data_IF_349983686386
#
_entry.id   IF_349983686386
#
_cell.length_a   1.000
_cell.length_b   1.000
_cell.length_c   1.000
_cell.angle_alpha   90.00
_cell.angle_beta   90.00
_cell.angle_gamma   90.00
#
_symmetry.space_group_name_H-M   'P 1'
#
loop_
_entity.id
_entity.type
_entity.pdbx_description
1 polymer ?
#
# COMPACT_ATOMS: atom_id res chain seq x y z
N UNK A 1 -22.94 -3.47 1.95
CA UNK A 1 -21.78 -3.68 2.92
C UNK A 1 -20.17 -2.80 2.85
N UNK A 2 -19.21 -3.40 3.55
CA UNK A 2 -18.37 -2.63 3.29
C UNK A 2 -17.48 -3.56 2.41
N UNK A 3 -16.71 -2.69 1.44
CA UNK A 3 -16.10 -3.61 0.72
C UNK A 3 -14.43 -3.28 0.54
N UNK A 4 -13.51 -4.48 0.88
CA UNK A 4 -11.84 -4.23 0.69
C UNK A 4 -11.99 -3.15 -0.57
N UNK A 5 -12.04 -3.77 -1.43
CA UNK A 5 -11.84 -2.99 -2.88
C UNK A 5 -11.91 -1.91 -2.89
N UNK A 6 -13.12 -0.95 -2.24
CA UNK A 6 -13.55 0.31 -2.43
C UNK A 6 -12.74 0.97 -1.53
N UNK A 7 -12.32 0.95 -0.34
CA UNK A 7 -11.31 1.11 0.45
C UNK A 7 -9.76 1.23 -0.20
N UNK A 8 -9.65 0.26 -0.49
CA UNK A 8 -7.98 -0.01 -1.27
C UNK A 8 -8.15 1.46 -2.41
N UNK A 9 -9.33 1.16 -3.26
CA UNK A 9 -9.52 2.37 -4.17
C UNK A 9 -9.31 3.90 -3.85
N UNK A 10 -10.05 3.96 -2.85
CA UNK A 10 -9.80 5.15 -2.06
C UNK A 10 -8.56 5.77 -1.54
N UNK A 11 -7.96 4.95 -0.97
CA UNK A 11 -6.83 5.44 -0.45
C UNK A 11 -6.04 4.99 -1.42
N UNK A 12 -5.80 4.18 -2.68
CA UNK A 12 -4.67 4.69 -3.73
C UNK A 12 -5.30 5.71 -4.75
N UNK A 13 -6.57 6.64 -4.32
CA UNK A 13 -6.53 7.36 -5.49
C UNK A 13 -6.40 8.68 -4.36
N UNK A 14 -5.64 8.71 -2.82
CA UNK A 14 -5.94 9.84 -2.02
C UNK A 14 -4.07 9.72 -2.25
N UNK A 15 -3.11 8.53 -2.16
CA UNK A 15 -1.81 8.30 -3.01
C UNK A 15 -1.30 9.12 -4.02
N UNK A 16 -2.11 9.27 -5.23
CA UNK A 16 -1.62 9.59 -6.82
C UNK A 16 -2.20 11.09 -6.52
N UNK A 17 -2.98 11.57 -5.95
CA UNK A 17 -3.26 12.68 -5.58
C UNK A 17 -2.14 13.65 -4.85
N UNK A 18 -1.88 13.01 -3.46
CA UNK A 18 -0.55 13.70 -2.85
C UNK A 18 0.26 13.19 -3.72
N UNK A 19 0.98 12.64 -4.63
CA UNK A 19 1.63 12.09 -5.58
C UNK A 19 2.19 12.89 -6.65
N UNK A 20 0.87 13.51 -7.39
CA UNK A 20 0.67 14.36 -8.56
C UNK A 20 0.88 15.82 -8.24
N UNK A 21 0.73 16.11 -6.96
CA UNK A 21 0.95 17.42 -6.07
C UNK A 21 1.89 17.89 -6.07
N UNK A 22 2.99 16.73 -5.76
CA UNK A 22 4.33 17.05 -5.58
C UNK A 22 5.27 16.93 -6.94
N UNK A 23 4.48 16.31 -7.98
CA UNK A 23 5.53 16.66 -9.21
C UNK A 23 5.49 14.94 -9.67
N UNK A 24 5.26 13.86 -9.08
CA UNK A 24 5.53 12.69 -9.14
C UNK A 24 4.46 11.87 -10.63
N UNK A 25 5.29 11.46 -11.28
CA UNK A 25 4.22 10.71 -12.55
C UNK A 25 3.59 9.70 -11.58
N UNK A 26 2.22 9.09 -11.48
CA UNK A 26 1.67 7.96 -11.18
C UNK A 26 1.04 7.38 -11.98
N UNK A 27 0.83 5.89 -12.03
CA UNK A 27 0.22 4.96 -13.16
C UNK A 27 -0.59 4.52 -12.33
N UNK A 28 -1.63 4.40 -11.89
CA UNK A 28 -2.28 3.18 -11.38
C UNK A 28 -3.00 2.13 -12.19
N UNK A 29 -2.99 0.98 -11.82
CA UNK A 29 -3.02 -0.16 -12.13
C UNK A 29 -5.09 -0.36 -12.84
N UNK A 30 -5.58 0.39 -11.57
CA UNK A 30 -7.13 0.53 -11.64
C UNK A 30 -7.59 1.91 -11.26
N UNK A 31 -8.56 2.38 -11.72
CA UNK A 31 -8.54 3.77 -11.71
C UNK A 31 -10.79 3.61 -11.05
N UNK A 32 -11.15 2.71 -11.48
CA UNK A 32 -12.63 2.33 -10.95
C UNK A 32 -12.73 0.56 -10.65
N UNK A 33 -13.89 0.23 -10.80
CA UNK A 33 -14.44 -1.22 -10.24
C UNK A 33 -13.40 -2.17 -10.89
N UNK A 34 -12.98 -2.05 -12.11
CA UNK A 34 -12.77 -2.81 -13.31
C UNK A 34 -11.62 -4.05 -12.26
N UNK A 35 -12.08 -5.19 -12.51
CA UNK A 35 -11.53 -6.36 -11.86
C UNK A 35 -10.03 -6.01 -13.10
N UNK A 36 -8.71 -6.29 -12.34
CA UNK A 36 -7.23 -6.18 -13.09
C UNK A 36 -6.54 -7.90 -12.53
N UNK A 37 -6.58 -8.73 -13.23
CA UNK A 37 -5.94 -10.16 -13.00
C UNK A 37 -4.50 -9.76 -11.97
N UNK A 38 -3.57 -10.54 -11.02
CA UNK A 38 -2.08 -10.19 -10.76
C UNK A 38 -1.22 -10.24 -11.71
N UNK A 39 -1.58 -10.85 -12.79
CA UNK A 39 -0.13 -11.10 -13.96
C UNK A 39 -0.67 -9.69 -14.87
N UNK A 40 -1.52 -9.12 -15.02
CA UNK A 40 -2.31 -7.75 -15.40
C UNK A 40 -1.34 -6.42 -14.62
N UNK A 41 -1.52 -6.68 -13.75
CA UNK A 41 -1.02 -5.75 -13.03
C UNK A 41 0.13 -5.52 -13.03
N UNK A 42 1.10 -6.82 -13.06
CA UNK A 42 2.88 -7.07 -13.25
C UNK A 42 3.24 -6.66 -14.70
N UNK A 43 2.12 -7.14 -15.56
CA UNK A 43 2.46 -6.63 -17.34
C UNK A 43 2.22 -4.66 -17.04
N UNK A 44 1.41 -4.34 -16.80
CA UNK A 44 1.02 -2.92 -16.64
C UNK A 44 2.64 -1.96 -15.78
N UNK A 45 3.26 -2.59 -14.83
CA UNK A 45 4.32 -2.09 -13.88
C UNK A 45 5.64 -2.37 -15.01
N UNK A 46 5.58 -3.53 -15.42
CA UNK A 46 6.56 -3.98 -16.21
C UNK A 46 6.76 -2.76 -17.89
N UNK A 47 5.56 -2.48 -18.65
CA UNK A 47 5.61 -1.68 -19.89
C UNK A 47 5.68 -0.08 -19.18
N UNK A 48 5.42 0.15 -18.00
CA UNK A 48 5.47 1.21 -17.51
C UNK A 48 7.12 1.81 -17.11
N UNK A 49 7.99 0.91 -16.52
CA UNK A 49 9.37 0.68 -15.56
C UNK A 49 9.42 1.79 -14.86
N UNK A 50 8.33 1.36 -13.88
CA UNK A 50 8.27 2.57 -12.64
C UNK A 50 9.26 2.30 -11.98
N UNK A 51 10.09 3.59 -11.41
CA UNK A 51 10.98 3.29 -9.84
C UNK A 51 10.91 2.61 -9.18
N UNK A 52 9.31 2.54 -8.53
CA UNK A 52 8.59 1.38 -7.55
C UNK A 52 7.22 0.91 -8.05
N UNK A 53 7.50 -0.36 -7.33
CA UNK A 53 5.77 -0.58 -6.99
C UNK A 53 5.14 -0.29 -5.87
N UNK A 54 4.11 -0.22 -5.70
CA UNK A 54 3.31 -0.28 -4.23
C UNK A 54 1.72 -0.94 -4.60
N UNK A 55 1.46 -1.71 -3.75
CA UNK A 55 0.50 -2.64 -4.09
C UNK A 55 -0.24 -2.26 -2.28
N UNK A 56 -1.38 -1.62 -2.75
CA UNK A 56 -2.11 -1.14 -1.27
C UNK A 56 -3.86 -2.06 -1.09
N UNK A 57 -3.84 -2.81 0.51
CA UNK A 57 -4.51 -3.94 0.04
C UNK A 57 -5.12 -3.79 1.85
N UNK A 58 -6.23 -4.39 1.93
CA UNK A 58 -7.02 -4.39 3.22
C UNK A 58 -6.91 -5.55 3.64
N UNK A 59 -6.27 -6.05 5.23
CA UNK A 59 -6.27 -7.15 5.75
C UNK A 59 -7.60 -8.14 6.79
N UNK A 60 -7.39 -9.18 6.30
CA UNK A 60 -8.41 -9.91 7.13
C UNK A 60 -7.94 -11.59 7.33
N UNK A 61 -8.90 -11.81 8.71
CA UNK A 61 -8.38 -12.86 9.57
C UNK A 61 -9.74 -13.59 9.96
N UNK A 62 -9.29 -14.98 9.81
CA UNK A 62 -10.39 -15.88 10.50
C UNK A 62 -11.30 -15.00 12.32
N UNK A 63 -10.01 -15.20 12.24
CA UNK A 63 -10.15 -13.92 14.09
C UNK A 63 -10.58 -12.93 13.96
N UNK A 64 -11.44 -12.16 14.58
CA UNK A 64 -11.77 -11.02 14.75
C UNK A 64 -10.47 -9.88 15.26
N UNK A 65 -9.94 -10.60 16.08
CA UNK A 65 -9.06 -9.99 17.41
C UNK A 65 -7.68 -9.23 16.20
N UNK A 66 -7.09 -10.02 15.64
CA UNK A 66 -6.16 -9.09 14.59
C UNK A 66 -6.02 -7.88 13.99
N UNK A 67 -5.50 -6.59 14.53
CA UNK A 67 -6.04 -5.29 13.56
C UNK A 67 -3.94 -4.86 13.31
N UNK A 68 -3.93 -3.82 12.68
CA UNK A 68 -3.03 -3.33 12.80
C UNK A 68 -2.81 -3.29 11.33
N UNK A 69 -1.22 -2.57 10.74
CA UNK A 69 -0.74 -2.69 9.32
C UNK A 69 0.61 -3.14 9.31
N UNK A 70 0.72 -3.91 8.17
CA UNK A 70 1.70 -4.59 7.69
C UNK A 70 2.43 -3.99 6.24
N UNK A 71 4.04 -4.42 6.26
CA UNK A 71 4.34 -3.92 5.12
C UNK A 71 5.34 -5.14 4.54
N UNK A 72 4.90 -5.43 3.27
CA UNK A 72 5.38 -6.95 2.41
C UNK A 72 6.21 -6.74 1.94
N UNK A 73 7.35 -7.22 1.78
CA UNK A 73 8.03 -7.22 0.24
C UNK A 73 8.70 -8.93 0.12
N UNK A 74 9.32 -8.94 -1.32
CA UNK A 74 10.04 -10.54 -1.30
C UNK A 74 11.61 -10.30 -1.49
N UNK A 75 11.54 -9.40 -2.96
CA UNK A 75 13.42 -8.83 -3.15
C UNK A 75 14.23 -8.31 -1.75
N UNK A 76 15.80 -8.66 -1.78
CA UNK A 76 16.54 -7.72 -0.89
C UNK A 76 16.20 -5.93 -1.15
N UNK A 77 16.54 -6.17 -2.69
CA UNK A 77 16.38 -5.06 -3.15
C UNK A 77 15.12 -3.64 -2.43
N UNK A 78 13.89 -4.31 -2.52
CA UNK A 78 12.68 -4.03 -1.86
C UNK A 78 12.77 -3.10 -0.36
N UNK A 79 13.61 -3.47 0.65
CA UNK A 79 13.55 -4.16 1.82
C UNK A 79 13.21 -2.93 2.03
N UNK A 80 14.52 -1.91 1.81
CA UNK A 80 14.46 -0.08 2.14
C UNK A 80 13.51 0.20 1.72
N UNK A 81 12.75 0.17 0.89
CA UNK A 81 11.10 1.04 0.57
C UNK A 81 10.23 -0.03 1.42
N UNK A 82 10.36 -0.73 1.68
CA UNK A 82 9.24 -1.41 2.83
C UNK A 82 9.96 -0.81 3.57
N UNK A 83 10.85 -0.97 4.19
CA UNK A 83 11.53 -0.28 5.71
C UNK A 83 10.89 1.71 5.95
N UNK A 84 11.33 1.94 5.25
CA UNK A 84 10.84 3.68 4.72
C UNK A 84 9.57 3.77 5.20
N UNK A 85 8.39 2.90 3.82
CA UNK A 85 7.13 3.09 4.54
C UNK A 85 6.22 2.62 5.66
N UNK A 86 7.08 1.37 6.40
CA UNK A 86 6.46 1.11 6.62
C UNK A 86 6.69 2.22 8.32
N UNK A 87 7.36 2.72 8.36
CA UNK A 87 8.23 3.74 9.09
C UNK A 87 7.35 5.02 9.73
N UNK A 88 6.79 5.55 8.46
CA UNK A 88 5.77 6.58 8.20
C UNK A 88 4.32 5.80 8.64
N UNK A 89 3.47 4.49 8.36
CA UNK A 89 2.92 4.05 8.85
C UNK A 89 2.64 3.88 10.42
N UNK A 90 3.72 3.65 11.01
CA UNK A 90 4.26 3.50 12.22
C UNK A 90 3.77 4.90 13.05
N UNK A 91 4.11 6.07 12.80
CA UNK A 91 4.45 7.01 13.05
C UNK A 91 3.19 8.10 12.79
N UNK A 92 2.34 7.50 11.41
CA UNK A 92 1.14 8.79 11.30
C UNK A 92 -0.22 8.37 10.91
N UNK A 93 -0.25 6.91 11.55
CA UNK A 93 -1.43 6.50 11.85
C UNK A 93 -1.65 5.59 13.32
N UNK A 94 -2.90 5.93 13.87
CA UNK A 94 -3.20 5.18 15.15
C UNK A 94 -3.97 3.36 14.66
N UNK A 95 -2.79 2.45 14.70
CA UNK A 95 -3.20 1.51 14.54
C UNK A 95 -1.64 0.59 15.13
N UNK A 96 -1.71 -0.43 15.45
CA UNK A 96 -0.44 -1.46 15.95
C UNK A 96 0.10 -1.42 14.81
N UNK A 97 1.61 -1.15 14.57
CA UNK A 97 2.29 -1.48 14.09
C UNK A 97 2.97 -3.10 14.18
N UNK A 98 3.03 -3.86 12.65
CA UNK A 98 2.80 -5.32 13.09
C UNK A 98 4.23 -5.55 12.34
N UNK A 99 5.02 -4.37 11.53
CA UNK A 99 6.30 -4.69 11.05
C UNK A 99 5.97 -5.13 9.40
N UNK A 100 7.52 -5.21 9.64
CA UNK A 100 8.02 -5.76 7.76
C UNK A 100 7.44 -7.82 7.82
N UNK A 101 7.42 -8.06 6.53
CA UNK A 101 7.12 -9.04 6.35
C UNK A 101 7.74 -9.76 5.21
N UNK A 102 8.76 -10.65 5.19
CA UNK A 102 9.01 -11.34 3.76
C UNK A 102 8.16 -11.91 2.90
N UNK A 103 7.41 -11.98 1.83
CA UNK A 103 6.41 -12.91 1.56
C UNK A 103 6.15 -12.94 0.15
N UNK A 104 5.81 -14.29 -0.56
CA UNK A 104 5.49 -14.44 -1.57
C UNK A 104 4.82 -14.04 -2.60
N UNK A 105 3.79 -12.77 -1.95
CA UNK A 105 2.70 -12.23 -3.01
C UNK A 105 2.99 -12.24 -4.28
N UNK A 106 2.48 -12.70 -5.40
CA UNK A 106 2.44 -12.71 -6.78
C UNK A 106 3.30 -11.39 -7.32
N UNK A 107 2.53 -10.15 -6.27
CA UNK A 107 2.60 -8.81 -7.30
C UNK A 107 4.03 -8.04 -7.02
N UNK A 108 4.86 -8.55 -5.80
CA UNK A 108 6.15 -8.25 -4.99
C UNK A 108 7.37 -8.74 -5.37
N UNK A 109 7.07 -10.66 -5.81
CA UNK A 109 7.50 -11.32 -6.54
C UNK A 109 8.04 -11.29 -8.04
N UNK A 110 7.28 -11.09 -8.29
CA UNK A 110 6.86 -10.93 -10.42
C UNK A 110 7.71 -9.34 -11.24
N UNK A 111 7.57 -8.53 -10.02
CA UNK A 111 8.05 -6.77 -10.49
C UNK A 111 9.63 -6.96 -10.42
N UNK A 112 9.67 -6.44 -11.94
CA UNK A 112 11.09 -6.39 -11.43
C UNK A 112 11.58 -4.92 -10.85
N UNK A 113 11.13 -4.13 -10.10
CA UNK A 113 11.40 -2.88 -9.64
C UNK A 113 11.35 -2.92 -7.73
N UNK A 114 12.26 -2.22 -7.00
CA UNK A 114 11.33 -2.34 -5.60
C UNK A 114 10.11 -2.27 -5.40
N UNK A 115 9.31 -3.37 -5.15
CA UNK A 115 8.24 -3.42 -4.74
C UNK A 115 7.43 -3.61 -3.47
N UNK A 116 6.39 -3.22 -2.89
CA UNK A 116 5.89 -3.34 -1.76
C UNK A 116 4.47 -3.66 -1.87
N UNK A 117 3.89 -4.78 -0.61
CA UNK A 117 2.54 -4.82 -0.39
C UNK A 117 2.00 -4.54 0.87
N UNK A 118 0.93 -2.60 1.05
CA UNK A 118 0.94 -2.76 2.26
C UNK A 118 -0.34 -3.18 2.87
N UNK A 119 -0.31 -3.68 3.77
CA UNK A 119 -2.03 -4.01 4.29
C UNK A 119 -2.52 -2.95 5.36
N UNK A 120 -3.31 -1.90 5.18
CA UNK A 120 -3.58 -1.57 5.81
C UNK A 120 -4.17 -1.10 6.73
N UNK A 121 -4.61 -2.41 7.37
CA UNK A 121 -5.47 -2.72 8.43
C UNK A 121 -6.44 -3.74 8.44
N UNK A 122 -6.83 -4.30 9.18
CA UNK A 122 -8.14 -6.02 9.34
C UNK A 122 -9.54 -5.08 9.21
N UNK A 123 -9.84 -5.80 7.95
CA UNK A 123 -11.76 -5.53 7.81
C UNK A 123 -12.19 -6.44 8.82
N UNK A 124 -11.23 -7.47 9.35
CA UNK A 124 -12.11 -8.53 9.79
C UNK A 124 -12.18 -8.18 11.55
N UNK A 125 -11.40 -7.12 11.77
CA UNK A 125 -11.66 -6.50 13.01
C UNK A 125 -12.69 -5.50 13.09
N UNK A 126 -13.59 -5.07 14.03
CA UNK A 126 -14.78 -3.97 13.96
C UNK A 126 -14.44 -2.75 14.39
N UNK A 127 -13.71 -2.73 15.49
CA UNK A 127 -13.03 -1.39 15.28
C UNK A 127 -12.03 -1.07 14.33
N UNK A 128 -11.15 -1.95 13.81
CA UNK A 128 -10.05 -1.44 12.58
C UNK A 128 -11.55 -0.99 11.67
N UNK A 129 -12.07 -1.59 11.01
CA UNK A 129 -13.04 -1.69 10.05
C UNK A 129 -13.81 -0.64 9.87
N UNK A 130 -14.62 0.03 11.55
CA UNK A 130 -14.74 1.19 11.58
C UNK A 130 -13.97 2.18 11.12
N UNK A 131 -13.19 2.33 11.55
CA UNK A 131 -11.52 3.24 11.44
C UNK A 131 -11.47 3.37 10.13
N UNK A 132 -11.39 2.49 9.45
CA UNK A 132 -11.19 1.97 8.35
C UNK A 132 -11.88 2.81 7.13
N UNK A 133 -12.90 3.23 7.12
CA UNK A 133 -14.13 3.70 6.50
C UNK A 133 -14.19 5.16 6.54
N UNK A 134 -13.50 5.37 7.48
CA UNK A 134 -13.43 7.12 8.08
C UNK A 134 -12.16 8.02 6.94
N UNK A 135 -12.67 9.19 6.56
CA UNK A 135 -11.98 10.13 5.87
C UNK A 135 -10.84 10.13 6.61
N UNK A 136 -11.04 10.58 7.54
CA UNK A 136 -9.08 10.46 8.77
C UNK A 136 -8.52 9.76 8.39
N UNK A 137 -8.82 8.42 8.82
CA UNK A 137 -8.27 6.89 8.60
C UNK A 137 -7.24 6.69 6.96
N UNK A 138 -8.51 6.92 6.54
CA UNK A 138 -7.83 7.37 4.95
C UNK A 138 -6.78 8.12 4.54
N UNK A 139 -7.21 9.20 4.78
CA UNK A 139 -6.16 10.15 4.49
C UNK A 139 -4.58 10.02 5.09
N UNK A 140 -5.03 9.88 6.29
CA UNK A 140 -3.96 9.45 7.24
C UNK A 140 -3.04 8.50 6.62
N UNK A 141 -3.37 7.39 6.23
CA UNK A 141 -3.26 6.36 5.84
C UNK A 141 -2.09 6.86 4.04
N UNK A 142 -3.45 7.43 3.59
CA UNK A 142 -2.22 7.87 2.17
C UNK A 142 -1.51 9.01 2.18
N UNK A 143 -1.56 9.86 3.40
CA UNK A 143 -0.64 10.69 3.33
C UNK A 143 0.68 10.19 4.12
N UNK A 144 0.56 8.76 5.02
CA UNK A 144 2.28 8.09 5.29
C UNK A 144 2.61 7.43 4.02
N UNK A 145 1.62 6.56 3.42
CA UNK A 145 2.51 5.57 2.49
C UNK A 145 2.87 7.18 1.07
N UNK A 146 2.38 8.45 1.09
CA UNK A 146 3.33 9.20 0.18
C UNK A 146 4.31 9.60 0.69
N UNK A 147 4.69 9.88 2.12
CA UNK A 147 5.63 10.36 2.89
C UNK A 147 6.58 9.59 2.94
N UNK A 148 6.43 8.05 3.08
CA UNK A 148 7.39 6.88 2.61
C UNK A 148 7.94 6.77 1.34
N UNK A 149 6.81 7.09 0.82
CA UNK A 149 7.48 6.81 -0.83
C UNK A 149 8.46 8.10 -1.48
N UNK A 150 8.15 9.29 -1.00
CA UNK A 150 9.05 10.25 -1.42
C UNK A 150 10.41 10.42 -0.71
N UNK A 151 10.33 9.81 0.61
CA UNK A 151 11.37 9.58 1.80
C UNK A 151 12.51 8.67 0.82
N UNK A 152 11.86 7.67 0.50
CA UNK A 152 12.36 6.86 -0.38
C UNK A 152 13.24 7.34 -1.85
N UNK A 153 11.90 7.38 -2.42
CA UNK A 153 12.51 8.40 -3.83
C UNK A 153 13.74 9.34 -3.67
N UNK A 154 13.74 10.07 -2.54
CA UNK A 154 14.87 11.48 -2.26
C UNK A 154 16.06 10.99 -1.94
N UNK A 155 16.11 9.50 -1.26
CA UNK A 155 17.22 9.15 -0.89
C UNK A 155 18.30 8.28 -1.91
N UNK A 156 17.69 8.09 -3.52
CA UNK A 156 18.21 7.47 -4.71
C UNK A 156 18.31 8.72 -5.43
N UNK A 157 19.46 8.74 -5.56
CA UNK A 157 20.52 9.29 -6.33
C UNK A 157 21.04 8.56 -7.55
#
# INVERSE_FOLDING_TARGET
GINEKDITLDVTKRVESLLRSKGYKVVMTRKDDTFVSLEDRVNISENEAPQIFVSIHVNSAVSKEPYGSETHYYHEYSKELATVVNKHLAQEISTKDRGLFKSMFYVINHTTVPAILVEIGFISNDNERNELITDKRKQATAKAITDGIIEYLKGRK
#
